data_IF_649579127382
#
_entry.id   IF_649579127382
#
_cell.length_a   1.000
_cell.length_b   1.000
_cell.length_c   1.000
_cell.angle_alpha   90.00
_cell.angle_beta   90.00
_cell.angle_gamma   90.00
#
_symmetry.space_group_name_H-M   'P 1'
#
loop_
_entity.id
_entity.type
_entity.pdbx_description
1 polymer ?
#
# COMPACT_ATOMS: atom_id res chain seq x y z
N UNK A 1 65.23 29.51 -5.91
CA UNK A 1 64.79 28.27 -5.00
C UNK A 1 63.19 28.15 -5.44
N UNK A 2 62.45 27.50 -5.85
CA UNK A 2 60.99 27.60 -5.41
C UNK A 2 59.88 27.58 -4.21
N UNK A 3 59.51 28.11 -4.12
CA UNK A 3 58.74 28.71 -2.70
C UNK A 3 58.00 26.79 -2.43
N UNK A 4 57.95 26.23 -2.88
CA UNK A 4 57.79 24.77 -2.98
C UNK A 4 58.53 23.62 -2.75
N UNK A 5 59.80 23.88 -2.90
CA UNK A 5 60.94 23.53 -2.69
C UNK A 5 61.27 23.71 -1.49
N UNK A 6 61.42 25.16 -1.08
CA UNK A 6 61.80 25.06 0.66
C UNK A 6 60.89 24.89 1.19
N UNK A 7 59.33 24.88 1.31
CA UNK A 7 58.33 24.10 2.53
C UNK A 7 58.28 23.00 2.55
N UNK A 8 58.76 22.23 1.66
CA UNK A 8 58.41 20.57 1.83
C UNK A 8 59.43 20.30 3.28
N UNK A 9 60.04 20.93 3.98
CA UNK A 9 60.81 20.62 5.18
C UNK A 9 60.03 21.65 6.69
N UNK A 10 59.41 22.55 6.26
CA UNK A 10 58.83 23.47 7.43
C UNK A 10 57.57 23.75 7.86
N UNK A 11 56.17 22.57 7.11
CA UNK A 11 55.50 22.77 7.64
C UNK A 11 54.19 23.91 6.94
N UNK A 12 53.02 23.91 7.16
CA UNK A 12 52.15 24.47 6.65
C UNK A 12 52.27 26.06 7.03
N UNK A 13 52.79 26.35 7.99
CA UNK A 13 52.98 27.80 8.17
C UNK A 13 53.91 28.77 7.13
N UNK A 14 54.71 28.00 7.19
CA UNK A 14 56.01 28.55 5.93
C UNK A 14 55.60 28.24 4.65
N UNK A 15 54.69 27.21 4.18
CA UNK A 15 54.56 27.43 2.99
C UNK A 15 53.55 28.19 2.51
N UNK A 16 52.34 28.73 3.58
CA UNK A 16 51.60 30.18 3.41
C UNK A 16 52.63 31.27 3.35
N UNK A 17 53.38 31.73 4.17
CA UNK A 17 54.33 32.76 4.11
C UNK A 17 55.08 33.22 2.90
N UNK A 18 55.77 31.85 2.71
CA UNK A 18 56.36 31.39 1.02
C UNK A 18 55.78 31.98 -0.11
N UNK A 19 54.54 31.35 -0.24
CA UNK A 19 53.23 31.67 -1.42
C UNK A 19 52.92 33.13 -1.04
N UNK A 20 52.68 34.01 -0.09
CA UNK A 20 52.12 35.00 -0.50
C UNK A 20 53.71 35.93 -1.01
N UNK A 21 54.91 35.62 -0.49
CA UNK A 21 55.90 36.38 -1.07
C UNK A 21 56.21 36.00 -2.44
N UNK A 22 56.02 35.05 -2.46
CA UNK A 22 55.89 34.52 -4.22
C UNK A 22 55.01 35.53 -5.40
N UNK A 23 53.91 35.61 -4.32
CA UNK A 23 52.42 36.62 -5.09
C UNK A 23 53.45 37.83 -4.85
N UNK A 24 53.70 38.49 -3.99
CA UNK A 24 54.60 39.45 -4.49
C UNK A 24 55.41 40.18 -5.05
N UNK A 25 56.59 38.57 -5.81
CA UNK A 25 57.34 39.13 -6.85
C UNK A 25 56.91 38.14 -8.09
N UNK A 26 55.89 37.82 -9.03
CA UNK A 26 55.18 36.61 -9.72
C UNK A 26 56.32 36.39 -10.93
N UNK A 27 57.66 37.45 -11.22
CA UNK A 27 58.12 37.66 -12.48
C UNK A 27 59.32 36.96 -12.34
N UNK A 28 59.86 36.56 -11.24
CA UNK A 28 61.12 36.32 -10.42
C UNK A 28 60.76 35.07 -10.44
N UNK A 29 61.17 33.84 -11.98
CA UNK A 29 60.92 32.40 -11.72
C UNK A 29 62.48 32.03 -11.98
N UNK A 30 62.53 31.31 -10.93
CA UNK A 30 64.12 30.35 -10.85
C UNK A 30 64.13 28.87 -10.43
N UNK A 31 64.83 28.51 -11.55
CA UNK A 31 64.49 27.33 -12.02
C UNK A 31 65.94 26.47 -10.98
N UNK A 32 65.03 25.44 -10.36
CA UNK A 32 66.11 24.67 -9.58
C UNK A 32 65.35 23.29 -9.88
N UNK A 33 66.44 22.24 -9.43
CA UNK A 33 66.42 20.26 -9.98
C UNK A 33 64.76 19.83 -9.47
N UNK A 34 64.42 20.89 -8.20
CA UNK A 34 63.25 20.36 -7.90
C UNK A 34 61.77 20.90 -8.45
N UNK A 35 62.12 22.33 -9.40
CA UNK A 35 61.07 22.82 -9.88
C UNK A 35 60.12 21.70 -10.83
N UNK A 36 60.42 20.80 -11.13
CA UNK A 36 59.95 20.09 -12.40
C UNK A 36 59.01 18.92 -11.41
N UNK A 37 59.24 18.16 -10.53
CA UNK A 37 58.18 17.28 -10.00
C UNK A 37 57.54 18.05 -8.68
N UNK A 38 57.53 19.82 -8.80
CA UNK A 38 56.97 20.62 -8.05
C UNK A 38 55.52 20.79 -8.77
N UNK A 39 56.21 21.46 -10.35
CA UNK A 39 55.26 22.05 -11.42
C UNK A 39 54.19 19.91 -11.86
N UNK A 40 54.72 19.05 -11.91
CA UNK A 40 53.89 18.08 -11.97
C UNK A 40 53.35 17.67 -10.90
N UNK A 41 53.42 17.67 -9.71
CA UNK A 41 52.49 17.64 -8.45
C UNK A 41 50.80 19.11 -8.35
N UNK A 42 51.88 20.20 -8.92
CA UNK A 42 50.69 20.67 -9.10
C UNK A 42 49.30 20.89 -9.88
N UNK A 43 50.11 20.11 -11.25
CA UNK A 43 49.11 19.70 -12.24
C UNK A 43 48.58 18.72 -12.52
N UNK A 44 49.18 17.46 -11.25
CA UNK A 44 48.42 16.31 -10.97
C UNK A 44 47.01 16.64 -9.82
N UNK A 45 47.23 17.67 -9.01
CA UNK A 45 46.23 18.35 -8.11
C UNK A 45 45.40 18.71 -8.80
N UNK A 46 45.65 19.90 -9.74
CA UNK A 46 44.60 20.87 -11.06
C UNK A 46 43.97 19.62 -11.51
N UNK A 47 44.48 18.44 -12.18
CA UNK A 47 43.82 17.22 -13.17
C UNK A 47 42.69 16.42 -11.83
N UNK A 48 43.01 16.44 -10.76
CA UNK A 48 42.53 15.80 -9.54
C UNK A 48 41.13 16.61 -9.57
N UNK A 49 41.81 18.15 -9.17
CA UNK A 49 40.30 18.71 -8.74
C UNK A 49 39.35 19.34 -9.85
N UNK A 50 39.67 19.45 -11.48
CA UNK A 50 38.77 19.50 -12.44
C UNK A 50 38.30 17.65 -12.60
N UNK A 51 38.35 16.49 -12.86
CA UNK A 51 37.98 15.37 -12.31
C UNK A 51 36.66 15.23 -11.44
N UNK A 52 37.36 15.79 -10.26
CA UNK A 52 36.33 15.61 -9.22
C UNK A 52 35.37 16.98 -9.26
N UNK A 53 35.65 18.20 -9.53
CA UNK A 53 34.35 19.35 -10.20
C UNK A 53 33.34 18.60 -11.26
N UNK A 54 33.65 18.01 -12.58
CA UNK A 54 33.23 17.42 -13.42
C UNK A 54 32.64 16.31 -12.91
N UNK A 55 33.08 15.27 -12.45
CA UNK A 55 32.05 13.75 -11.49
C UNK A 55 31.03 14.20 -10.91
N UNK A 56 31.51 15.58 -9.95
CA UNK A 56 30.25 16.34 -8.99
C UNK A 56 29.06 16.92 -9.76
N UNK A 57 29.79 17.00 -10.75
CA UNK A 57 28.62 17.89 -11.69
C UNK A 57 27.51 17.42 -12.30
N UNK A 58 27.51 15.98 -12.95
CA UNK A 58 26.63 14.91 -13.31
C UNK A 58 25.87 14.45 -12.05
N UNK A 59 25.82 14.51 -11.27
CA UNK A 59 25.08 14.14 -9.54
C UNK A 59 23.98 15.46 -9.51
N UNK A 60 23.57 16.59 -10.22
CA UNK A 60 22.75 17.43 -10.03
C UNK A 60 21.83 17.38 -11.30
N UNK A 61 20.50 16.66 -10.65
CA UNK A 61 19.46 16.64 -11.32
C UNK A 61 18.80 17.96 -11.69
N UNK A 62 19.39 18.37 -12.75
CA UNK A 62 18.42 19.70 -12.66
C UNK A 62 16.71 19.59 -12.99
N UNK A 63 16.18 20.77 -12.70
CA UNK A 63 14.74 20.20 -12.59
C UNK A 63 13.90 19.46 -11.86
N UNK A 64 14.81 18.38 -10.90
CA UNK A 64 14.24 17.91 -9.74
C UNK A 64 14.65 18.25 -8.47
N UNK A 65 14.79 19.36 -8.22
CA UNK A 65 15.27 20.24 -6.77
C UNK A 65 14.14 19.45 -5.89
N UNK A 66 12.79 19.52 -5.88
CA UNK A 66 12.04 18.87 -5.11
C UNK A 66 11.38 17.48 -4.86
N UNK A 67 12.24 16.91 -5.73
CA UNK A 67 12.01 15.12 -5.85
C UNK A 67 11.86 14.76 -7.29
N UNK A 68 12.05 13.26 -7.43
CA UNK A 68 11.54 12.86 -9.08
C UNK A 68 9.97 12.59 -9.69
N UNK A 69 9.07 12.81 -8.71
CA UNK A 69 8.00 12.40 -8.94
C UNK A 69 7.32 13.50 -10.19
N UNK A 70 7.29 12.78 -11.51
CA UNK A 70 6.25 13.17 -12.23
C UNK A 70 4.93 12.36 -12.38
N UNK A 71 3.77 13.09 -13.12
CA UNK A 71 2.83 12.08 -13.55
C UNK A 71 3.14 11.33 -14.90
N UNK A 72 2.48 9.98 -14.21
CA UNK A 72 2.98 8.74 -15.63
C UNK A 72 1.76 8.80 -16.32
N UNK A 73 2.45 8.53 -17.71
CA UNK A 73 1.04 7.79 -18.54
C UNK A 73 0.49 6.58 -18.17
N UNK A 74 -0.78 6.65 -18.59
CA UNK A 74 -1.62 5.61 -18.52
C UNK A 74 -1.01 4.22 -19.27
N UNK A 75 -0.31 4.13 -20.33
CA UNK A 75 0.69 3.01 -20.85
C UNK A 75 1.90 2.84 -19.85
N UNK A 76 2.39 3.75 -19.57
CA UNK A 76 3.35 3.44 -18.81
C UNK A 76 3.21 2.82 -17.29
N UNK A 77 2.02 3.30 -16.58
CA UNK A 77 1.27 2.52 -15.52
C UNK A 77 0.83 0.88 -15.55
N UNK A 78 -0.12 1.40 -16.67
CA UNK A 78 -0.48 -0.20 -17.52
C UNK A 78 0.94 -1.20 -17.64
N UNK A 79 1.86 -0.58 -17.97
CA UNK A 79 2.81 -1.68 -18.49
C UNK A 79 3.67 -2.45 -16.72
N UNK A 80 3.68 -1.50 -16.15
CA UNK A 80 4.06 -2.19 -14.76
C UNK A 80 2.82 -3.05 -13.48
N UNK A 81 2.11 -2.12 -13.98
CA UNK A 81 1.01 -2.82 -13.04
C UNK A 81 -0.43 -3.80 -13.49
N UNK A 82 -0.92 -3.37 -14.87
CA UNK A 82 -1.61 -3.95 -15.33
C UNK A 82 -1.73 -5.67 -15.54
N UNK A 83 -2.54 -6.63 -15.43
CA UNK A 83 -2.05 -8.16 -15.32
C UNK A 83 -3.15 -8.46 -16.18
N UNK A 84 -3.62 -9.48 -16.48
CA UNK A 84 -4.76 -10.18 -17.50
C UNK A 84 -6.31 -10.20 -16.37
N UNK A 85 -6.02 -10.17 -15.12
CA UNK A 85 -6.86 -10.30 -14.43
C UNK A 85 -6.97 -8.97 -13.44
N UNK A 86 -7.44 -7.59 -13.90
CA UNK A 86 -7.27 -7.00 -13.60
C UNK A 86 -8.56 -5.93 -12.86
N UNK A 87 -8.49 -5.26 -11.94
CA UNK A 87 -9.38 -4.29 -11.54
C UNK A 87 -9.57 -2.53 -12.47
N UNK A 88 -10.14 -2.73 -13.07
CA UNK A 88 -10.72 -0.81 -13.97
C UNK A 88 -10.25 -0.18 -12.54
N UNK A 89 -9.26 1.14 -12.56
CA UNK A 89 -9.27 2.02 -11.84
C UNK A 89 -10.29 3.21 -12.71
N UNK A 90 -9.81 3.38 -13.68
CA UNK A 90 -10.18 4.28 -14.65
C UNK A 90 -10.08 3.84 -16.09
N UNK A 91 -11.17 4.39 -17.36
CA UNK A 91 -10.91 3.99 -18.25
C UNK A 91 -9.61 3.61 -19.38
N UNK A 92 -8.95 4.15 -18.65
CA UNK A 92 -7.54 4.14 -19.08
C UNK A 92 -6.62 3.19 -18.22
N UNK A 93 -6.59 2.93 -17.05
CA UNK A 93 -5.52 2.87 -15.86
C UNK A 93 -6.05 1.16 -15.18
N UNK A 94 -5.55 0.20 -14.83
CA UNK A 94 -5.61 -1.05 -14.86
C UNK A 94 -4.83 -1.41 -13.79
N UNK A 95 -4.90 -2.01 -12.40
CA UNK A 95 -4.45 -2.56 -11.48
C UNK A 95 -4.87 -4.27 -11.63
N UNK A 96 -3.67 -5.01 -11.65
CA UNK A 96 -3.87 -6.66 -11.41
C UNK A 96 -4.03 -7.03 -10.23
N UNK A 97 -5.08 -7.92 -10.38
CA UNK A 97 -5.37 -8.57 -8.77
C UNK A 97 -4.03 -9.40 -8.14
N UNK A 98 -2.93 -9.83 -8.80
CA UNK A 98 -1.97 -10.08 -7.96
C UNK A 98 -0.96 -9.74 -7.37
N UNK A 99 -1.24 -9.10 -6.23
CA UNK A 99 -0.25 -8.02 -5.73
C UNK A 99 1.10 -8.67 -5.34
N UNK A 100 1.40 -9.90 -5.25
CA UNK A 100 2.86 -10.39 -4.80
C UNK A 100 3.84 -9.50 -6.59
N UNK A 101 2.71 -9.65 -7.54
CA UNK A 101 3.67 -8.96 -8.36
C UNK A 101 3.78 -7.77 -8.30
N UNK A 102 3.04 -6.84 -8.56
CA UNK A 102 3.22 -5.12 -8.17
C UNK A 102 3.89 -4.71 -6.90
N UNK A 103 3.07 -5.85 -5.58
CA UNK A 103 3.45 -5.14 -4.43
C UNK A 103 2.70 -3.66 -4.37
N UNK A 104 1.40 -4.01 -4.42
CA UNK A 104 0.46 -2.38 -3.58
C UNK A 104 -0.87 -2.94 -3.66
N UNK A 105 -1.71 -2.53 -2.63
CA UNK A 105 -2.75 -2.47 -1.96
C UNK A 105 -3.62 -2.44 -2.80
N UNK A 106 -4.56 -3.72 -3.08
CA UNK A 106 -5.77 -3.11 -3.73
C UNK A 106 -7.02 -2.77 -2.71
N UNK A 107 -6.70 -1.83 -2.02
CA UNK A 107 -7.95 -0.97 -1.63
C UNK A 107 -8.08 0.41 -2.20
N UNK A 108 -9.25 0.32 -2.94
CA UNK A 108 -9.03 1.62 -3.30
C UNK A 108 -10.11 2.39 -2.76
N UNK A 109 -9.85 3.49 -2.61
CA UNK A 109 -10.93 4.82 -2.56
C UNK A 109 -10.98 5.65 -3.34
N UNK A 110 -12.54 5.62 -3.59
CA UNK A 110 -13.16 6.93 -4.66
C UNK A 110 -14.23 7.83 -4.14
N UNK A 111 -13.74 9.15 -4.35
CA UNK A 111 -14.09 10.50 -3.45
C UNK A 111 -14.69 10.76 -4.61
N UNK A 112 -16.02 11.35 -4.28
CA UNK A 112 -17.09 12.28 -5.28
C UNK A 112 -18.31 12.62 -4.39
N UNK A 113 -18.56 13.47 -5.22
CA UNK A 113 -19.88 14.64 -4.07
C UNK A 113 -21.24 13.78 -4.80
N UNK A 114 -22.46 13.89 -4.20
CA UNK A 114 -23.45 13.42 -5.03
C UNK A 114 -23.90 13.40 -6.29
N UNK A 115 -24.20 12.76 -7.45
CA UNK A 115 -24.30 12.97 -8.41
C UNK A 115 -22.89 12.19 -9.03
N UNK A 116 -21.72 12.14 -8.77
CA UNK A 116 -19.95 12.28 -9.33
C UNK A 116 -20.38 10.69 -10.44
N UNK A 117 -21.27 10.08 -10.09
CA UNK A 117 -21.39 8.91 -11.11
C UNK A 117 -20.05 7.92 -10.34
N UNK A 118 -19.85 8.01 -8.96
CA UNK A 118 -19.23 6.86 -8.65
C UNK A 118 -19.29 5.60 -8.63
N UNK A 119 -20.86 5.12 -8.77
CA UNK A 119 -21.65 3.56 -9.30
C UNK A 119 -20.79 3.62 -10.58
N UNK A 120 -21.37 4.86 -11.65
CA UNK A 120 -21.69 4.10 -13.08
C UNK A 120 -19.96 4.00 -13.58
N UNK A 121 -19.21 4.50 -13.34
CA UNK A 121 -17.69 4.92 -13.73
C UNK A 121 -16.90 4.24 -12.81
N UNK A 122 -16.89 3.38 -11.90
CA UNK A 122 -16.13 2.56 -10.89
C UNK A 122 -16.94 1.48 -10.36
N UNK A 123 -18.08 1.04 -9.88
CA UNK A 123 -18.19 0.06 -9.06
C UNK A 123 -18.73 -0.82 -10.21
N UNK A 124 -19.58 -0.33 -11.03
CA UNK A 124 -20.42 -1.37 -12.05
C UNK A 124 -19.18 -1.96 -13.25
N UNK A 125 -18.92 -0.67 -13.87
CA UNK A 125 -17.63 -1.35 -14.26
C UNK A 125 -16.71 -2.65 -13.80
N UNK A 126 -15.97 -2.22 -12.41
CA UNK A 126 -15.49 -3.44 -11.80
C UNK A 126 -16.28 -4.66 -11.51
N UNK A 127 -17.56 -4.50 -11.13
CA UNK A 127 -18.23 -5.91 -11.14
C UNK A 127 -18.55 -6.60 -12.79
N UNK A 128 -18.67 -5.81 -13.45
CA UNK A 128 -18.76 -6.70 -15.04
C UNK A 128 -17.77 -6.98 -15.66
N UNK A 129 -16.33 -6.73 -15.35
CA UNK A 129 -15.39 -7.52 -15.44
C UNK A 129 -15.51 -9.20 -14.95
N UNK A 130 -16.13 -9.53 -13.79
CA UNK A 130 -16.58 -11.50 -13.50
C UNK A 130 -15.43 -11.47 -13.35
N UNK A 131 -14.54 -10.96 -12.67
CA UNK A 131 -13.18 -11.71 -12.52
C UNK A 131 -12.74 -12.32 -11.11
N UNK A 132 -13.48 -12.02 -9.81
CA UNK A 132 -13.52 -12.17 -8.53
C UNK A 132 -14.42 -12.26 -7.68
N UNK A 133 -14.60 -12.77 -6.84
CA UNK A 133 -15.78 -12.47 -5.58
C UNK A 133 -16.11 -11.02 -5.42
N UNK A 134 -17.64 -11.03 -4.97
CA UNK A 134 -18.00 -9.98 -4.83
C UNK A 134 -18.87 -9.69 -3.66
N UNK A 135 -18.27 -8.97 -2.11
CA UNK A 135 -19.62 -9.05 -1.28
C UNK A 135 -19.65 -6.87 -1.75
N UNK A 136 -20.93 -6.85 -1.77
CA UNK A 136 -21.98 -5.41 -2.30
C UNK A 136 -22.69 -5.01 -1.39
N UNK A 137 -22.44 -3.59 -1.16
CA UNK A 137 -23.50 -3.17 0.09
C UNK A 137 -24.08 -1.76 -0.92
N UNK A 138 -25.61 -2.52 -0.86
CA UNK A 138 -26.16 -1.31 -2.25
C UNK A 138 -27.65 -0.90 -1.82
N UNK A 139 -27.78 -0.20 -0.74
CA UNK A 139 -28.86 0.47 0.22
C UNK A 139 -29.81 0.49 -0.84
N UNK A 140 -29.34 0.89 -2.33
CA UNK A 140 -30.89 1.36 -3.45
C UNK A 140 -31.00 0.25 -3.94
N UNK A 141 -30.12 -0.97 -4.43
CA UNK A 141 -30.63 -2.26 -5.46
C UNK A 141 -30.16 -1.57 -6.70
N UNK A 142 -29.51 -0.70 -6.62
CA UNK A 142 -28.63 0.00 -7.96
C UNK A 142 -28.03 -0.91 -9.02
N UNK A 143 -27.70 -1.51 -8.01
CA UNK A 143 -26.13 -2.58 -8.69
C UNK A 143 -26.82 -3.89 -8.59
N UNK A 144 -27.51 -4.11 -8.14
CA UNK A 144 -28.05 -5.58 -8.39
C UNK A 144 -29.43 -5.74 -9.13
N UNK A 145 -29.80 -4.24 -9.16
CA UNK A 145 -30.52 -4.72 -10.53
C UNK A 145 -29.83 -4.58 -12.09
N UNK A 146 -28.68 -3.89 -12.13
CA UNK A 146 -27.57 -3.40 -13.15
C UNK A 146 -26.64 -4.56 -13.69
N UNK A 147 -26.40 -5.72 -12.29
CA UNK A 147 -25.36 -6.61 -12.58
C UNK A 147 -26.01 -8.28 -12.76
N UNK A 148 -26.71 -7.82 -12.10
CA UNK A 148 -27.15 -9.23 -10.99
C UNK A 148 -27.73 -10.37 -12.19
N UNK A 149 -28.64 -9.92 -13.01
CA UNK A 149 -28.73 -11.00 -14.36
C UNK A 149 -27.56 -11.52 -15.15
N UNK A 150 -26.32 -10.36 -15.17
CA UNK A 150 -25.18 -11.09 -15.78
C UNK A 150 -24.09 -11.72 -15.54
N UNK A 151 -24.18 -11.45 -13.92
CA UNK A 151 -23.31 -12.54 -13.13
C UNK A 151 -24.25 -13.89 -12.69
N UNK A 152 -25.40 -13.91 -12.97
CA UNK A 152 -26.03 -15.22 -12.79
C UNK A 152 -25.78 -16.25 -14.38
N UNK A 153 -25.50 -15.23 -15.43
CA UNK A 153 -25.77 -15.70 -16.90
C UNK A 153 -23.83 -16.06 -16.75
N UNK A 154 -22.77 -15.68 -16.36
CA UNK A 154 -21.44 -15.75 -16.07
C UNK A 154 -21.53 -16.59 -14.99
N UNK A 155 -22.43 -17.40 -14.57
CA UNK A 155 -22.40 -18.56 -13.31
C UNK A 155 -22.00 -18.02 -12.11
N UNK A 156 -21.94 -17.20 -11.32
CA UNK A 156 -22.17 -16.94 -10.18
C UNK A 156 -23.59 -17.14 -9.57
N UNK A 157 -23.10 -17.61 -8.01
CA UNK A 157 -24.20 -17.93 -7.21
C UNK A 157 -24.40 -16.66 -7.24
N UNK A 158 -25.52 -15.43 -7.00
CA UNK A 158 -25.80 -14.31 -6.99
C UNK A 158 -26.67 -14.57 -5.41
N UNK A 159 -26.28 -14.38 -4.03
CA UNK A 159 -27.02 -14.14 -2.93
C UNK A 159 -27.42 -12.66 -2.79
N UNK A 160 -28.92 -12.78 -2.18
CA UNK A 160 -29.14 -11.27 -1.60
C UNK A 160 -29.41 -11.06 -0.73
N UNK A 161 -29.05 -10.35 0.57
CA UNK A 161 -29.27 -10.18 2.13
C UNK A 161 -30.04 -9.05 1.63
N UNK A 162 -31.81 -8.98 2.13
CA UNK A 162 -32.48 -7.83 2.01
C UNK A 162 -32.95 -7.43 3.19
N UNK A 163 -32.45 -6.56 4.04
CA UNK A 163 -33.08 -5.88 5.26
C UNK A 163 -34.08 -4.94 5.35
N UNK A 164 -34.35 -4.84 4.38
CA UNK A 164 -35.73 -3.90 3.76
C UNK A 164 -36.63 -4.49 4.20
N UNK A 165 -36.69 -5.72 3.16
CA UNK A 165 -38.28 -6.70 2.82
C UNK A 165 -37.33 -7.94 3.31
N UNK A 166 -37.53 -8.92 4.16
CA UNK A 166 -37.29 -10.11 4.54
C UNK A 166 -37.88 -11.16 3.65
N UNK A 167 -38.94 -11.09 3.12
CA UNK A 167 -39.51 -11.73 2.15
C UNK A 167 -38.73 -11.80 1.41
N UNK A 168 -38.16 -11.11 0.85
CA UNK A 168 -37.36 -11.18 -1.06
C UNK A 168 -36.10 -11.38 -0.10
N UNK A 169 -35.62 -11.49 1.11
CA UNK A 169 -34.03 -12.51 1.37
C UNK A 169 -33.71 -13.64 1.02
N UNK A 170 -32.79 -13.55 0.70
CA UNK A 170 -32.07 -15.13 0.77
C UNK A 170 -31.53 -15.13 2.39
N UNK A 171 -32.24 -16.70 2.47
CA UNK A 171 -31.28 -17.36 4.08
C UNK A 171 -29.93 -17.30 4.14
N UNK A 172 -29.88 -17.44 5.63
CA UNK A 172 -28.18 -17.29 5.96
C UNK A 172 -28.21 -18.10 7.23
N UNK A 173 -27.84 -19.67 7.21
CA UNK A 173 -27.87 -20.09 8.54
C UNK A 173 -26.38 -20.35 8.66
N UNK A 174 -25.67 -19.36 9.78
CA UNK A 174 -24.54 -19.74 10.30
C UNK A 174 -23.86 -20.55 11.02
N UNK A 175 -24.49 -22.26 10.79
CA UNK A 175 -24.39 -23.12 11.17
C UNK A 175 -23.48 -23.88 10.25
N UNK A 176 -24.10 -24.06 9.03
CA UNK A 176 -23.45 -24.63 7.46
C UNK A 176 -21.78 -24.02 7.66
N UNK A 177 -21.67 -22.97 8.12
CA UNK A 177 -20.20 -22.30 7.71
C UNK A 177 -19.64 -22.98 9.16
N UNK A 178 -19.89 -23.62 10.20
CA UNK A 178 -18.52 -24.26 10.90
C UNK A 178 -18.04 -25.12 11.06
N UNK A 179 -17.03 -25.33 11.24
CA UNK A 179 -16.03 -26.65 10.81
C UNK A 179 -15.47 -27.30 12.05
N UNK A 180 -15.30 -26.65 13.15
CA UNK A 180 -14.68 -26.97 14.26
C UNK A 180 -15.24 -26.36 15.67
N UNK A 181 -14.94 -26.64 16.73
CA UNK A 181 -15.62 -26.19 17.79
C UNK A 181 -15.40 -24.68 18.40
N UNK A 182 -14.03 -24.03 17.48
CA UNK A 182 -13.46 -23.01 17.52
C UNK A 182 -14.49 -21.93 16.74
N UNK A 183 -14.90 -22.85 15.53
CA UNK A 183 -16.18 -21.48 14.87
C UNK A 183 -17.04 -21.36 15.72
N UNK A 184 -17.79 -22.55 16.25
CA UNK A 184 -18.79 -22.11 17.44
C UNK A 184 -18.75 -21.20 18.35
N UNK A 185 -17.43 -21.27 19.23
CA UNK A 185 -17.28 -20.21 19.97
C UNK A 185 -16.60 -18.50 19.47
N UNK A 186 -16.33 -18.66 18.00
CA UNK A 186 -16.29 -17.07 17.51
C UNK A 186 -17.73 -16.57 16.88
N UNK A 187 -18.75 -18.03 16.54
CA UNK A 187 -20.29 -17.48 16.47
C UNK A 187 -21.31 -16.85 17.08
N UNK A 188 -21.10 -17.38 18.85
CA UNK A 188 -20.80 -16.97 20.14
C UNK A 188 -20.72 -15.67 20.31
N UNK A 189 -19.28 -15.55 20.61
CA UNK A 189 -18.70 -14.07 20.64
C UNK A 189 -19.27 -13.27 19.64
N UNK A 190 -18.91 -13.43 18.40
CA UNK A 190 -19.94 -12.60 17.53
C UNK A 190 -21.31 -12.14 17.58
N UNK A 191 -21.89 -13.03 18.06
CA UNK A 191 -23.12 -12.55 18.36
C UNK A 191 -23.25 -11.78 19.46
N UNK A 192 -23.04 -11.99 20.77
CA UNK A 192 -22.62 -11.58 21.97
C UNK A 192 -22.24 -9.82 21.69
N UNK A 193 -21.04 -9.46 21.38
CA UNK A 193 -20.59 -8.48 20.57
C UNK A 193 -21.23 -7.69 19.47
N UNK A 194 -22.36 -8.20 18.69
CA UNK A 194 -23.01 -7.29 17.80
C UNK A 194 -24.27 -7.10 18.43
N UNK A 195 -24.57 -7.67 19.36
CA UNK A 195 -26.00 -7.52 19.92
C UNK A 195 -25.86 -6.75 21.62
N UNK A 196 -24.95 -6.16 22.01
CA UNK A 196 -24.62 -5.87 22.75
C UNK A 196 -24.57 -4.09 22.52
N UNK A 197 -25.42 -3.13 22.61
CA UNK A 197 -25.50 -1.89 22.64
C UNK A 197 -23.75 -1.29 22.40
N UNK A 198 -23.30 -0.42 22.01
CA UNK A 198 -22.57 0.38 22.10
C UNK A 198 -22.43 1.38 23.26
N UNK A 199 -21.68 1.27 24.35
CA UNK A 199 -21.94 2.08 25.81
C UNK A 199 -22.48 1.89 26.97
N UNK A 200 -23.31 0.86 26.51
CA UNK A 200 -23.76 0.04 27.79
C UNK A 200 -22.94 -0.33 28.75
N UNK A 201 -22.61 0.05 29.62
CA UNK A 201 -21.93 -0.09 31.19
C UNK A 201 -21.95 -1.84 30.95
N UNK A 202 -21.04 -2.73 30.87
CA UNK A 202 -21.41 -4.08 31.36
C UNK A 202 -21.83 -4.12 32.41
N UNK A 203 -23.12 -4.31 32.76
CA UNK A 203 -23.97 -5.50 33.88
C UNK A 203 -23.00 -6.57 34.30
N UNK A 204 -22.93 -6.70 35.33
CA UNK A 204 -21.95 -8.00 36.32
C UNK A 204 -21.61 -8.87 35.57
N UNK A 205 -20.31 -8.72 35.20
CA UNK A 205 -18.98 -9.88 34.03
C UNK A 205 -19.93 -11.26 34.38
N UNK A 206 -20.50 -11.23 35.59
CA UNK A 206 -21.28 -12.20 35.65
C UNK A 206 -22.12 -12.98 34.78
N UNK A 207 -22.92 -12.38 34.42
CA UNK A 207 -24.32 -12.54 33.00
C UNK A 207 -23.65 -12.45 31.90
N UNK A 208 -23.19 -11.75 31.38
CA UNK A 208 -22.10 -11.87 30.04
C UNK A 208 -21.48 -13.43 30.41
N UNK A 209 -21.03 -13.93 31.14
CA UNK A 209 -19.86 -14.89 31.15
C UNK A 209 -21.22 -16.40 31.25
N UNK A 210 -22.20 -15.94 31.87
CA UNK A 210 -23.26 -17.20 31.72
C UNK A 210 -23.88 -17.15 30.25
N UNK A 211 -24.57 -16.29 29.96
CA UNK A 211 -24.82 -16.23 28.72
C UNK A 211 -24.36 -16.61 27.41
N UNK A 212 -22.55 -16.39 27.67
CA UNK A 212 -21.56 -17.23 26.65
C UNK A 212 -21.62 -18.59 26.96
N UNK A 213 -21.35 -19.04 27.95
CA UNK A 213 -21.78 -20.37 28.25
C UNK A 213 -22.59 -21.01 27.74
N UNK A 214 -24.11 -20.58 28.20
CA UNK A 214 -24.95 -21.21 27.46
C UNK A 214 -25.49 -21.46 26.36
N UNK A 215 -25.14 -20.50 25.63
CA UNK A 215 -25.24 -20.39 24.27
C UNK A 215 -23.82 -21.07 23.42
N UNK A 216 -22.89 -21.10 23.81
CA UNK A 216 -21.66 -22.26 23.85
C UNK A 216 -22.32 -23.80 23.73
N UNK A 217 -22.34 -24.23 24.92
CA UNK A 217 -23.25 -25.15 25.18
C UNK A 217 -24.56 -25.70 24.48
N UNK A 218 -25.20 -24.92 24.31
CA UNK A 218 -26.35 -25.73 23.07
C UNK A 218 -25.58 -25.30 21.77
N UNK A 219 -25.07 -24.76 21.32
CA UNK A 219 -24.80 -24.64 19.80
C UNK A 219 -23.90 -25.83 19.57
N UNK A 220 -22.83 -25.77 20.15
CA UNK A 220 -22.00 -26.81 20.32
C UNK A 220 -22.98 -28.53 20.35
N UNK A 221 -23.90 -28.66 21.30
CA UNK A 221 -24.98 -29.29 21.06
C UNK A 221 -25.56 -30.02 19.90
N UNK A 222 -25.57 -28.39 19.51
CA UNK A 222 -26.79 -28.89 18.35
C UNK A 222 -25.55 -29.21 17.22
N UNK A 223 -24.78 -28.83 16.85
CA UNK A 223 -23.95 -28.94 16.04
C UNK A 223 -22.96 -30.42 15.64
N UNK A 224 -22.66 -30.76 16.82
CA UNK A 224 -22.29 -32.11 17.23
C UNK A 224 -23.04 -33.41 17.19
N UNK A 225 -24.86 -33.49 17.95
CA UNK A 225 -25.27 -34.17 17.74
C UNK A 225 -26.67 -34.19 17.03
N UNK A 226 -27.16 -33.09 16.55
CA UNK A 226 -28.02 -32.81 15.57
C UNK A 226 -27.95 -32.49 14.22
N UNK A 227 -29.17 -33.60 13.32
CA UNK A 227 -29.28 -33.53 12.52
C UNK A 227 -29.08 -32.02 11.28
N UNK A 228 -28.57 -32.36 10.52
CA UNK A 228 -28.31 -30.99 9.98
C UNK A 228 -29.30 -30.06 9.70
N UNK A 229 -30.57 -30.49 9.63
CA UNK A 229 -31.93 -29.75 9.57
C UNK A 229 -32.10 -29.23 10.80
N UNK A 230 -31.72 -29.53 11.73
CA UNK A 230 -32.01 -28.87 13.20
C UNK A 230 -30.86 -28.01 13.57
N UNK A 231 -29.37 -28.14 12.61
CA UNK A 231 -28.76 -27.18 13.22
C UNK A 231 -28.44 -25.52 12.52
N UNK A 232 -29.56 -25.16 13.43
CA UNK A 232 -30.22 -22.94 12.67
C UNK A 232 -30.73 -22.84 14.54
N UNK A 233 -30.34 -21.33 14.44
CA UNK A 233 -31.01 -20.51 15.40
C UNK A 233 -32.25 -20.74 15.71
N UNK A 234 -33.23 -21.14 15.04
CA UNK A 234 -34.41 -21.33 15.69
C UNK A 234 -34.58 -22.85 16.80
N UNK A 235 -33.72 -23.81 16.54
CA UNK A 235 -33.45 -24.81 17.35
C UNK A 235 -32.75 -24.61 18.43
N UNK A 236 -31.73 -23.32 18.73
CA UNK A 236 -30.97 -22.63 20.06
C UNK A 236 -32.47 -21.81 20.69
N UNK A 237 -33.13 -21.66 20.21
CA UNK A 237 -34.41 -20.80 20.59
C UNK A 237 -35.44 -21.87 21.53
N UNK A 238 -35.25 -22.60 21.26
CA UNK A 238 -36.90 -24.11 21.85
C UNK A 238 -36.24 -24.66 22.68
#
# INVERSE_FOLDING_TARGET
>A
ETVLAQSLGGGLPELLRNLTAALEQPTNIIWTDKSLPAILICLAAYGMAVLLYRTNQGRTRDGEEHGSAAWATPASVNAQFAQKDSIPLTQHVRLGLDTHKHRRSLNVLVIGGSGAAKTRSFVLPNILTANTNYVITDPKSEVLLATGGYLKEQGYDVRVLNLVNLEQSDGYNPFRYLRDEKDVLKLVNNLIQSTTPKGSHESDPFWTKAETALLQAIILMLFQEAPEYEQNFSMVMR
#
